data_IF_625425577383
#
_entry.id   IF_625425577383
#
_cell.length_a   1.000
_cell.length_b   1.000
_cell.length_c   1.000
_cell.angle_alpha   90.00
_cell.angle_beta   90.00
_cell.angle_gamma   90.00
#
_symmetry.space_group_name_H-M   'P 1'
#
loop_
_entity.id
_entity.type
_entity.pdbx_description
1 polymer ?
#
# COMPACT_ATOMS: atom_id res chain seq x y z
N UNK A 1 -7.15 17.80 -13.91
CA UNK A 1 -7.59 18.04 -12.74
C UNK A 1 -6.42 17.63 -11.89
N UNK A 2 -6.65 18.26 -10.73
CA UNK A 2 -5.22 17.84 -9.84
C UNK A 2 -5.51 18.16 -8.27
N UNK A 3 -4.76 16.87 -7.78
CA UNK A 3 -5.25 16.66 -6.63
C UNK A 3 -4.21 16.43 -5.53
N UNK A 4 -4.17 17.33 -4.78
CA UNK A 4 -3.00 17.72 -3.68
C UNK A 4 -2.93 16.93 -2.29
N UNK A 5 -1.92 15.97 -2.77
CA UNK A 5 -2.03 14.72 -1.82
C UNK A 5 -0.26 14.55 -1.10
N UNK A 6 -0.23 14.25 -0.22
CA UNK A 6 1.20 13.93 0.35
C UNK A 6 1.27 12.77 0.23
N UNK A 7 2.14 12.43 -1.01
CA UNK A 7 2.40 10.78 -1.52
C UNK A 7 3.64 11.10 -2.53
N UNK A 8 4.52 10.09 -2.08
CA UNK A 8 5.45 9.56 -3.05
C UNK A 8 5.78 8.46 -3.69
N UNK A 9 3.97 7.65 -3.87
CA UNK A 9 4.31 6.34 -4.59
C UNK A 9 3.99 6.39 -5.60
N UNK A 10 3.78 5.70 -6.58
CA UNK A 10 3.31 5.35 -7.61
C UNK A 10 2.18 4.95 -7.56
N UNK A 11 1.05 6.07 -8.27
CA UNK A 11 -0.08 5.59 -8.48
C UNK A 11 -0.44 4.09 -8.88
N UNK A 12 -1.53 3.46 -8.94
CA UNK A 12 -2.07 2.51 -9.77
C UNK A 12 -3.78 2.58 -10.45
N UNK A 13 -3.63 2.60 -11.63
CA UNK A 13 -4.77 2.93 -12.38
C UNK A 13 -4.91 1.35 -12.57
N UNK A 14 -6.40 1.27 -12.57
CA UNK A 14 -7.59 0.05 -12.62
C UNK A 14 -9.20 0.68 -12.77
N UNK A 15 -9.28 -0.04 -14.12
CA UNK A 15 -10.91 0.19 -14.01
C UNK A 15 -11.36 1.86 -13.89
N UNK A 16 -10.37 2.44 -14.37
CA UNK A 16 -11.22 4.05 -13.89
C UNK A 16 -10.61 4.68 -12.65
N UNK A 17 -10.05 3.95 -11.85
CA UNK A 17 -9.59 4.23 -10.77
C UNK A 17 -8.57 4.13 -10.75
N UNK A 18 -7.76 5.39 -9.72
CA UNK A 18 -6.59 5.67 -9.54
C UNK A 18 -6.47 5.25 -7.96
N UNK A 19 -5.30 4.47 -7.38
CA UNK A 19 -5.21 4.15 -6.45
C UNK A 19 -3.92 4.81 -5.78
N UNK A 20 -4.17 5.33 -4.42
CA UNK A 20 -2.40 5.64 -4.26
C UNK A 20 -2.52 5.51 -2.73
N UNK A 21 -1.63 6.07 -2.05
CA UNK A 21 -1.59 5.96 -0.09
C UNK A 21 -0.78 6.30 -0.07
N UNK A 22 -0.85 7.99 1.19
CA UNK A 22 -0.14 9.08 1.60
C UNK A 22 1.09 8.63 2.91
N UNK A 23 1.63 9.41 2.79
CA UNK A 23 2.61 9.49 3.68
C UNK A 23 2.12 9.12 5.11
N UNK A 24 0.44 9.91 5.22
CA UNK A 24 0.59 9.80 6.48
C UNK A 24 -0.26 8.30 6.87
N UNK A 25 -0.41 7.43 5.82
CA UNK A 25 -1.22 6.53 5.95
C UNK A 25 -2.92 5.94 5.64
N UNK A 26 -3.21 7.30 4.50
CA UNK A 26 -3.69 6.66 3.93
C UNK A 26 -4.20 6.30 2.31
N UNK A 27 -5.14 5.63 2.64
CA UNK A 27 -5.42 4.86 1.24
C UNK A 27 -6.32 5.79 0.76
N UNK A 28 -6.16 6.28 -0.66
CA UNK A 28 -6.68 7.37 -1.59
C UNK A 28 -7.60 6.66 -3.11
N UNK A 29 -8.71 6.23 -3.08
CA UNK A 29 -9.06 6.30 -4.48
C UNK A 29 -9.91 7.45 -5.33
N UNK A 30 -9.03 7.70 -6.39
CA UNK A 30 -10.11 8.58 -6.90
C UNK A 30 -10.54 8.57 -8.67
N UNK A 31 -11.21 8.95 -8.83
CA UNK A 31 -11.88 8.68 -9.96
C UNK A 31 -11.26 9.19 -11.30
N UNK A 32 -10.53 8.41 -12.10
CA UNK A 32 -9.43 8.82 -13.05
C UNK A 32 -10.16 10.17 -13.56
N UNK A 33 -10.93 10.16 -14.36
CA UNK A 33 -11.98 10.67 -15.14
C UNK A 33 -12.10 12.69 -14.86
N UNK A 34 -12.25 12.66 -13.72
CA UNK A 34 -12.47 14.11 -13.16
C UNK A 34 -11.60 14.50 -11.78
N UNK A 35 -10.88 13.53 -11.41
CA UNK A 35 -10.00 13.56 -10.08
C UNK A 35 -10.49 13.96 -8.95
N UNK A 36 -12.21 13.33 -8.99
CA UNK A 36 -12.60 13.52 -7.66
C UNK A 36 -12.51 12.31 -6.78
N UNK A 37 -12.41 12.50 -5.46
CA UNK A 37 -11.70 11.67 -4.12
C UNK A 37 -13.42 10.60 -3.88
N UNK A 38 -12.83 9.71 -4.19
CA UNK A 38 -14.22 8.74 -4.25
C UNK A 38 -14.44 7.99 -2.66
N UNK A 39 -12.75 7.52 -2.03
CA UNK A 39 -12.69 6.98 -0.74
C UNK A 39 -11.35 7.85 -0.26
N UNK A 40 -11.75 8.06 1.27
CA UNK A 40 -10.12 8.14 1.97
C UNK A 40 -10.12 7.73 3.47
N UNK A 41 -9.50 6.33 3.39
CA UNK A 41 -9.24 5.46 4.38
C UNK A 41 -7.97 5.77 4.90
N UNK A 42 -7.93 5.67 6.71
CA UNK A 42 -6.89 5.62 7.32
C UNK A 42 -6.25 4.27 7.33
N UNK A 43 -5.17 3.99 6.95
CA UNK A 43 -4.75 2.73 7.21
C UNK A 43 -3.76 3.03 8.29
N UNK A 44 -3.31 3.87 8.43
CA UNK A 44 -2.21 4.17 9.85
C UNK A 44 -3.11 4.16 11.02
N UNK A 45 -4.46 4.63 11.52
CA UNK A 45 -5.16 4.28 12.61
C UNK A 45 -5.01 2.77 12.68
N UNK A 46 -5.39 2.20 11.73
CA UNK A 46 -5.55 0.53 11.84
C UNK A 46 -4.04 0.13 12.18
N UNK A 47 -2.98 0.18 12.07
CA UNK A 47 -1.93 -0.21 12.22
C UNK A 47 -1.24 0.01 13.66
N UNK A 48 -0.66 -0.71 14.60
CA UNK A 48 -0.41 -0.53 15.86
C UNK A 48 0.86 0.55 16.21
N UNK A 49 1.24 1.68 16.35
CA UNK A 49 2.08 2.73 16.63
C UNK A 49 2.80 3.08 15.30
N UNK A 50 1.49 3.62 14.85
CA UNK A 50 2.01 4.02 13.29
C UNK A 50 2.70 5.38 13.42
N UNK A 51 2.23 5.91 14.12
CA UNK A 51 2.76 7.51 13.62
C UNK A 51 4.29 7.71 14.78
N UNK A 52 3.55 6.94 16.05
CA UNK A 52 4.62 6.71 17.25
C UNK A 52 6.11 6.34 16.76
N UNK A 53 5.57 5.16 15.90
CA UNK A 53 7.49 4.47 15.21
C UNK A 53 7.67 5.13 14.16
N UNK A 54 7.18 6.09 13.61
CA UNK A 54 7.52 6.61 12.41
C UNK A 54 7.33 5.66 10.84
N UNK A 55 6.45 4.90 11.23
CA UNK A 55 6.04 3.78 10.17
C UNK A 55 5.69 4.38 8.47
N UNK A 56 6.24 4.18 7.53
CA UNK A 56 5.69 4.69 6.53
C UNK A 56 5.68 3.85 5.53
N UNK A 57 4.76 3.97 4.13
CA UNK A 57 4.79 3.05 3.43
C UNK A 57 5.93 3.36 2.76
N UNK A 58 6.13 2.07 1.62
CA UNK A 58 7.23 1.87 1.18
C UNK A 58 6.54 2.06 -0.58
N UNK A 59 5.54 1.13 -0.85
CA UNK A 59 4.96 0.92 -2.27
C UNK A 59 4.07 -0.32 -1.74
N UNK A 60 3.31 -0.18 -2.90
CA UNK A 60 1.75 -1.01 -3.14
C UNK A 60 1.86 -1.91 -4.48
N UNK A 61 0.82 -3.07 -4.44
CA UNK A 61 0.35 -3.59 -5.33
C UNK A 61 -1.37 -3.97 -4.78
N UNK A 62 -1.92 -3.23 -6.46
CA UNK A 62 -3.46 -3.82 -6.49
C UNK A 62 -3.50 -5.09 -7.01
N UNK A 63 -4.97 -6.13 -6.11
CA UNK A 63 -5.10 -6.92 -6.68
C UNK A 63 -6.49 -7.09 -7.02
N UNK A 64 -7.42 -7.91 -7.60
CA UNK A 64 -9.17 -8.00 -7.52
C UNK A 64 -9.42 -7.72 -6.22
N UNK A 65 -9.03 -7.96 -5.65
CA UNK A 65 -9.86 -7.29 -4.18
C UNK A 65 -8.88 -6.77 -2.80
N UNK A 66 -7.85 -6.80 -3.03
CA UNK A 66 -6.74 -6.15 -1.82
C UNK A 66 -5.60 -5.71 -2.46
N UNK A 67 -5.58 -4.76 -1.54
CA UNK A 67 -3.90 -4.02 -1.83
C UNK A 67 -2.92 -4.76 -0.47
N UNK A 68 -1.81 -4.71 -1.14
CA UNK A 68 -0.82 -5.30 -0.44
C UNK A 68 0.55 -4.22 -0.26
N UNK A 69 0.43 -3.32 0.98
CA UNK A 69 1.54 -2.56 1.34
C UNK A 69 2.69 -2.71 2.36
N UNK A 70 3.89 -2.65 1.52
CA UNK A 70 5.04 -2.31 1.50
C UNK A 70 5.19 -1.63 3.25
N UNK A 71 5.73 -1.96 4.35
CA UNK A 71 5.79 -0.74 5.17
C UNK A 71 7.76 -0.45 5.51
N UNK A 72 7.74 0.56 6.15
CA UNK A 72 9.46 0.85 6.39
C UNK A 72 9.93 0.17 7.40
N UNK A 73 9.31 -0.60 8.25
CA UNK A 73 9.95 -1.82 9.33
C UNK A 73 9.32 -3.32 8.72
N UNK A 74 9.74 -3.18 7.69
CA UNK A 74 9.79 -4.59 7.16
C UNK A 74 8.48 -5.44 7.41
N UNK A 75 7.53 -4.63 7.27
CA UNK A 75 6.19 -5.44 7.50
C UNK A 75 5.59 -5.33 6.12
N UNK A 76 4.24 -6.20 5.79
CA UNK A 76 3.03 -6.21 4.87
C UNK A 76 2.09 -5.75 5.36
N UNK A 77 1.15 -4.98 4.85
CA UNK A 77 0.14 -4.54 5.03
C UNK A 77 -0.84 -5.44 3.78
N UNK A 78 -1.84 -6.08 4.50
CA UNK A 78 -3.08 -6.77 3.56
C UNK A 78 -4.37 -6.13 3.65
N UNK A 79 -4.54 -5.05 2.73
CA UNK A 79 -6.04 -4.37 3.00
C UNK A 79 -6.84 -4.84 2.32
N UNK A 80 -7.81 -4.81 2.62
CA UNK A 80 -9.23 -5.09 1.85
C UNK A 80 -10.14 -3.98 0.77
N UNK A 81 -9.88 -4.08 -0.50
CA UNK A 81 -10.11 -2.71 -1.03
C UNK A 81 -11.65 -2.12 -0.74
N UNK A 82 -12.30 -2.88 -0.53
CA UNK A 82 -13.87 -2.77 -0.51
C UNK A 82 -14.16 -1.67 0.82
N UNK A 83 -13.43 -2.14 1.64
CA UNK A 83 -13.72 -0.98 2.92
C UNK A 83 -12.52 -0.28 3.79
N UNK A 84 -11.32 -0.44 2.57
CA UNK A 84 -10.31 0.00 3.34
C UNK A 84 -9.71 -0.67 4.24
N UNK A 85 -9.95 -1.71 5.30
CA UNK A 85 -10.09 -2.41 6.20
C UNK A 85 -8.35 -3.05 6.45
N UNK A 86 -7.76 -2.76 6.97
CA UNK A 86 -6.52 -3.58 7.19
C UNK A 86 -6.84 -4.97 7.66
N UNK A 87 -6.65 -6.21 7.07
CA UNK A 87 -6.98 -7.60 7.24
C UNK A 87 -6.08 -8.43 7.90
N UNK A 88 -4.21 -7.83 7.91
CA UNK A 88 -3.51 -8.35 8.68
C UNK A 88 -2.13 -7.70 8.40
N UNK A 89 -1.19 -7.76 9.25
CA UNK A 89 -0.07 -7.17 9.06
C UNK A 89 1.07 -8.13 9.33
N UNK A 90 1.84 -8.34 8.21
CA UNK A 90 2.89 -9.76 8.00
C UNK A 90 4.41 -9.20 8.46
N UNK A 91 4.89 -9.98 9.38
CA UNK A 91 6.43 -9.35 9.01
C UNK A 91 6.87 -10.13 8.50
N UNK A 92 7.83 -9.40 7.41
CA UNK A 92 8.91 -10.39 6.45
C UNK A 92 10.41 -10.20 6.36
N UNK A 93 10.74 -9.22 7.29
CA UNK A 93 11.69 -8.69 8.04
C UNK A 93 11.93 -8.18 8.96
N UNK A 94 13.23 -7.71 9.42
CA UNK A 94 13.75 -6.97 10.52
C UNK A 94 13.70 -5.39 10.00
N UNK A 95 14.29 -5.50 8.96
CA UNK A 95 14.39 -3.85 8.14
C UNK A 95 13.72 -3.78 7.19
N UNK A 96 13.82 -2.61 6.03
CA UNK A 96 12.83 -2.12 5.16
C UNK A 96 12.98 -3.08 4.09
N UNK A 97 11.61 -3.35 3.20
CA UNK A 97 11.60 -4.15 2.16
C UNK A 97 10.82 -3.31 0.92
N UNK A 98 10.99 -4.01 -0.21
CA UNK A 98 10.69 -3.13 -1.53
C UNK A 98 8.85 -3.25 -1.67
N UNK A 99 8.51 -2.52 -2.34
CA UNK A 99 7.37 -2.78 -2.72
C UNK A 99 7.28 -4.22 -3.25
N UNK A 100 5.90 -4.92 -3.04
CA UNK A 100 5.55 -5.76 -3.51
C UNK A 100 5.78 -5.98 -5.10
N UNK A 101 5.76 -7.36 -5.82
CA UNK A 101 5.79 -7.07 -7.02
C UNK A 101 4.88 -8.52 -7.46
N UNK A 102 4.35 -8.47 -8.29
CA UNK A 102 3.23 -9.96 -8.70
C UNK A 102 3.97 -9.75 -10.10
N UNK A 103 4.15 -11.65 -10.19
CA UNK A 103 4.53 -11.97 -11.57
C UNK A 103 4.05 -13.84 -11.35
N UNK A 104 3.10 -13.83 -12.80
CA UNK A 104 2.65 -14.88 -12.43
C UNK A 104 1.99 -15.42 -12.09
N UNK A 105 0.74 -14.82 -10.83
CA UNK A 105 -0.05 -14.57 -9.95
C UNK A 105 0.87 -15.03 -8.45
N UNK A 106 2.25 -14.97 -8.81
CA UNK A 106 3.13 -15.29 -7.41
C UNK A 106 3.75 -13.84 -7.00
N UNK A 107 3.56 -13.22 -5.73
CA UNK A 107 4.34 -12.14 -5.05
C UNK A 107 5.40 -12.55 -4.62
N UNK A 108 6.71 -11.39 -4.69
CA UNK A 108 7.65 -11.12 -4.48
C UNK A 108 8.51 -9.83 -3.53
N UNK A 109 9.07 -10.08 -2.47
CA UNK A 109 9.48 -9.02 -2.38
C UNK A 109 11.04 -8.93 -2.41
N UNK A 110 11.66 -8.29 -2.67
CA UNK A 110 13.08 -7.86 -2.74
C UNK A 110 13.77 -7.27 -1.61
N UNK A 111 14.43 -7.84 -0.90
CA UNK A 111 15.27 -6.81 0.93
C UNK A 111 17.06 -7.46 0.27
N UNK A 112 17.75 -6.25 0.83
CA UNK A 112 19.05 -6.24 0.38
C UNK A 112 19.45 -6.92 -0.91
N UNK A 113 20.42 -8.37 -0.83
CA UNK A 113 20.53 -8.91 -2.19
C UNK A 113 19.63 -9.69 -2.08
N UNK A 114 18.22 -9.94 -2.20
CA UNK A 114 17.50 -11.20 -2.00
C UNK A 114 16.05 -10.93 -2.39
N UNK A 115 15.98 -12.22 -3.47
CA UNK A 115 14.03 -12.49 -3.77
C UNK A 115 13.81 -12.56 -2.81
N UNK A 116 12.23 -12.82 -2.00
CA UNK A 116 11.68 -13.48 -1.43
C UNK A 116 10.35 -13.84 -2.27
N UNK A 117 9.77 -15.40 -2.49
CA UNK A 117 8.62 -15.32 -2.66
C UNK A 117 7.76 -15.77 -1.37
N UNK A 118 6.10 -14.77 -1.67
CA UNK A 118 5.72 -15.11 -0.38
C UNK A 118 4.66 -16.02 -0.55
N UNK A 119 4.57 -16.51 -1.45
CA UNK A 119 3.28 -17.65 -1.84
C UNK A 119 3.28 -18.58 -2.37
#
# INVERSE_FOLDING_TARGET
WKQNLNSNLRPTFVDGLLFTVTLEGYLVIIDSRNGNILRMTSIGKQIKKFNKKNIKPVGFVVTNDKIFLSLNNGRLAIIEILNGKVLDVIKIDNEKISRPYVLNNHMFIVRDNAIIKLN
#
